data_IF_000558576587
#
_entry.id   IF_000558576587
#
_cell.length_a   1.000
_cell.length_b   1.000
_cell.length_c   1.000
_cell.angle_alpha   90.00
_cell.angle_beta   90.00
_cell.angle_gamma   90.00
#
_symmetry.space_group_name_H-M   'P 1'
#
loop_
_entity.id
_entity.type
_entity.pdbx_description
1 polymer ?
#
# COMPACT_ATOMS: atom_id res chain seq x y z
N UNK A 1 -51.53 9.26 59.68
CA UNK A 1 -51.36 10.14 58.82
C UNK A 1 -49.70 9.28 58.52
N UNK A 2 -49.67 8.02 57.49
CA UNK A 2 -49.40 8.02 56.45
C UNK A 2 -47.99 7.98 56.24
N UNK A 3 -46.98 6.53 55.95
CA UNK A 3 -47.59 5.57 54.72
C UNK A 3 -46.55 6.55 54.15
N UNK A 4 -45.20 5.84 53.77
CA UNK A 4 -45.04 5.56 52.34
C UNK A 4 -43.39 4.59 52.40
N UNK A 5 -43.69 3.20 51.98
CA UNK A 5 -42.72 2.66 51.54
C UNK A 5 -42.07 2.96 50.18
N UNK A 6 -40.51 2.99 49.73
CA UNK A 6 -40.01 3.09 48.90
C UNK A 6 -38.81 1.90 48.77
N UNK A 7 -39.49 0.57 48.53
CA UNK A 7 -38.12 -0.22 47.59
C UNK A 7 -38.05 0.45 46.22
N UNK A 8 -36.57 0.85 46.49
CA UNK A 8 -35.94 0.98 45.09
C UNK A 8 -35.82 -0.14 44.47
N UNK A 9 -36.57 -0.96 43.54
CA UNK A 9 -35.86 -1.44 42.42
C UNK A 9 -34.45 -0.88 41.29
N UNK A 10 -33.15 -0.92 41.89
CA UNK A 10 -32.27 -1.24 41.09
C UNK A 10 -32.25 -1.80 40.02
N UNK A 11 -33.03 -1.42 38.79
CA UNK A 11 -33.14 -1.93 37.10
C UNK A 11 -31.48 -1.95 36.89
N UNK A 12 -30.87 -2.96 36.72
CA UNK A 12 -29.45 -3.52 36.37
C UNK A 12 -29.65 -3.79 34.72
N UNK A 13 -30.16 -1.98 34.00
CA UNK A 13 -29.99 -2.49 32.52
C UNK A 13 -28.36 -2.53 32.20
N UNK A 14 -27.87 -4.23 31.55
CA UNK A 14 -27.42 -4.35 30.81
C UNK A 14 -27.27 -4.06 29.68
N UNK A 15 -26.07 -2.74 29.16
CA UNK A 15 -25.47 -2.40 28.18
C UNK A 15 -24.77 -3.36 27.52
N UNK A 16 -25.21 -4.23 26.42
CA UNK A 16 -25.21 -5.06 25.47
C UNK A 16 -23.84 -4.21 24.16
N UNK A 17 -22.94 -3.92 24.83
CA UNK A 17 -21.84 -3.25 23.73
C UNK A 17 -21.92 -4.29 22.32
N UNK A 18 -22.88 -3.52 21.42
CA UNK A 18 -23.25 -4.44 19.96
C UNK A 18 -21.51 -3.57 19.08
N UNK A 19 -20.53 -4.43 19.14
CA UNK A 19 -19.25 -3.79 18.69
C UNK A 19 -18.99 -3.81 16.78
N UNK A 20 -19.05 -3.09 16.44
CA UNK A 20 -19.57 -3.27 14.98
C UNK A 20 -18.12 -3.89 14.43
N UNK A 21 -18.47 -4.90 14.14
CA UNK A 21 -16.81 -5.92 13.34
C UNK A 21 -17.34 -5.14 11.64
N UNK A 22 -16.06 -4.54 11.65
CA UNK A 22 -15.58 -3.82 10.87
C UNK A 22 -14.93 -5.00 9.93
N UNK A 23 -16.22 -5.54 9.06
CA UNK A 23 -15.82 -6.04 7.42
C UNK A 23 -15.37 -5.05 6.99
N UNK A 24 -13.46 -5.05 6.78
CA UNK A 24 -13.16 -4.32 5.72
C UNK A 24 -13.31 -5.07 4.29
N UNK A 25 -13.55 -4.46 3.36
CA UNK A 25 -14.30 -4.80 2.00
C UNK A 25 -12.42 -4.61 1.52
N UNK A 26 -12.61 -6.05 1.05
CA UNK A 26 -11.10 -6.47 0.33
C UNK A 26 -10.96 -5.47 -0.66
N UNK A 27 -10.25 -4.80 -1.09
CA UNK A 27 -10.02 -3.49 -1.93
C UNK A 27 -9.29 -4.75 -3.19
N UNK A 28 -9.87 -5.19 -4.39
CA UNK A 28 -9.41 -6.03 -4.93
C UNK A 28 -8.15 -5.00 -5.90
N UNK A 29 -6.83 -6.01 -5.82
CA UNK A 29 -5.41 -5.01 -6.28
C UNK A 29 -6.03 -4.70 -7.63
N UNK A 30 -5.10 -3.21 -8.34
CA UNK A 30 -5.13 -2.77 -9.21
C UNK A 30 -4.66 -3.80 -10.10
N UNK A 31 -5.25 -3.85 -11.90
CA UNK A 31 -4.16 -4.32 -12.73
C UNK A 31 -3.79 -3.39 -13.57
N UNK A 32 -2.13 -3.31 -13.17
CA UNK A 32 -1.10 -2.81 -14.36
C UNK A 32 -0.77 -3.63 -15.72
N UNK A 33 -0.83 -3.28 -16.80
CA UNK A 33 -0.80 -3.98 -17.97
C UNK A 33 0.34 -3.77 -17.98
N UNK A 34 1.30 -5.37 -19.15
CA UNK A 34 2.66 -4.72 -19.07
C UNK A 34 2.97 -3.67 -19.77
N UNK A 35 3.90 -3.53 -20.33
CA UNK A 35 4.38 -2.25 -21.47
C UNK A 35 3.85 -0.89 -20.92
N UNK A 36 3.09 -0.78 -20.32
CA UNK A 36 2.62 0.73 -19.30
C UNK A 36 3.67 1.34 -18.95
N UNK A 37 3.86 2.59 -19.28
CA UNK A 37 4.92 3.58 -18.95
C UNK A 37 4.86 3.89 -17.59
N UNK A 38 5.85 3.57 -16.68
CA UNK A 38 5.80 3.72 -15.49
C UNK A 38 4.98 4.87 -14.44
N UNK A 39 5.17 5.89 -15.23
CA UNK A 39 4.70 7.35 -15.04
C UNK A 39 3.27 7.31 -15.16
N UNK A 40 2.88 6.70 -16.09
CA UNK A 40 1.53 6.78 -16.03
C UNK A 40 0.51 5.69 -15.28
N UNK A 41 1.39 4.11 -14.68
CA UNK A 41 1.52 3.42 -13.89
C UNK A 41 1.40 3.98 -12.34
N UNK A 42 2.16 4.95 -11.62
CA UNK A 42 2.86 5.41 -11.14
C UNK A 42 1.41 6.32 -10.41
N UNK A 43 0.75 7.31 -11.90
CA UNK A 43 -0.18 8.40 -11.78
C UNK A 43 -1.57 7.64 -11.61
N UNK A 44 -1.53 6.09 -11.86
CA UNK A 44 -2.42 5.30 -11.59
C UNK A 44 -3.03 5.08 -9.97
N UNK A 45 -1.45 4.40 -9.86
CA UNK A 45 -1.44 3.79 -8.53
C UNK A 45 -2.43 5.20 -7.23
N UNK A 46 -1.06 6.11 -7.18
CA UNK A 46 -1.37 7.48 -6.80
C UNK A 46 -3.37 8.08 -6.82
N UNK A 47 -3.33 7.28 -7.76
CA UNK A 47 -4.94 8.41 -7.83
C UNK A 47 -5.93 6.93 -6.97
N UNK A 48 -5.63 6.05 -6.98
CA UNK A 48 -6.39 4.67 -6.19
C UNK A 48 -5.84 5.11 -4.78
N UNK A 49 -5.44 6.00 -4.70
CA UNK A 49 -5.20 5.87 -2.74
C UNK A 49 -3.94 4.96 -2.07
N UNK A 50 -3.24 4.57 -3.24
CA UNK A 50 -2.02 3.87 -3.07
C UNK A 50 -1.02 5.07 -2.92
N UNK A 51 0.34 4.99 -2.18
CA UNK A 51 0.87 5.36 -1.31
C UNK A 51 2.46 4.87 -1.85
N UNK A 52 3.62 5.57 -2.35
CA UNK A 52 5.03 5.16 -2.78
C UNK A 52 5.04 4.70 -1.39
N UNK A 53 6.06 3.31 -1.02
CA UNK A 53 6.22 2.71 -0.07
C UNK A 53 8.06 2.63 0.04
N UNK A 54 8.73 3.27 0.79
CA UNK A 54 10.37 3.76 1.04
C UNK A 54 10.41 2.11 1.30
N UNK A 55 12.18 1.82 0.71
CA UNK A 55 12.74 0.55 1.89
C UNK A 55 13.00 1.05 3.26
N UNK A 56 13.15 0.20 4.40
CA UNK A 56 13.48 1.00 5.87
C UNK A 56 14.80 2.02 5.79
N UNK A 57 15.02 2.76 6.47
CA UNK A 57 16.54 3.32 6.86
C UNK A 57 17.42 2.44 6.57
N UNK A 58 18.23 2.80 6.06
CA UNK A 58 20.08 1.82 5.62
C UNK A 58 19.64 0.65 4.87
N UNK A 59 18.71 0.65 4.56
CA UNK A 59 18.62 -0.17 3.05
C UNK A 59 19.38 0.80 1.61
N UNK A 60 19.96 -0.20 1.18
CA UNK A 60 20.83 0.17 -0.31
C UNK A 60 19.77 0.53 -1.11
N UNK A 61 19.71 1.84 -1.85
CA UNK A 61 18.55 1.61 -2.63
C UNK A 61 19.44 1.47 -4.18
N UNK A 62 19.96 2.01 -4.43
CA UNK A 62 20.66 2.08 -5.78
C UNK A 62 22.15 1.40 -6.38
N UNK A 63 22.02 0.76 -7.02
CA UNK A 63 23.09 0.64 -7.71
C UNK A 63 23.74 1.44 -8.66
N UNK A 64 25.20 1.39 -8.70
CA UNK A 64 25.97 2.31 -9.67
C UNK A 64 25.15 2.78 -10.69
N UNK A 65 25.07 3.88 -11.16
CA UNK A 65 24.47 4.12 -12.84
C UNK A 65 22.89 4.14 -12.61
N UNK A 66 22.30 4.30 -11.81
CA UNK A 66 20.33 3.94 -11.48
C UNK A 66 20.53 5.22 -10.58
N UNK A 67 21.00 6.05 -10.49
CA UNK A 67 20.73 7.28 -9.37
C UNK A 67 19.74 8.18 -10.02
N UNK A 68 19.78 8.64 -11.38
CA UNK A 68 18.24 9.04 -11.48
C UNK A 68 17.24 8.77 -11.19
N UNK A 69 16.86 7.02 -11.21
CA UNK A 69 15.57 6.45 -11.02
C UNK A 69 15.54 6.65 -9.47
N UNK A 70 16.38 6.44 -8.46
CA UNK A 70 16.50 6.56 -7.50
C UNK A 70 15.94 7.98 -6.79
N UNK A 71 16.67 8.76 -7.31
CA UNK A 71 16.52 10.13 -6.99
C UNK A 71 14.91 10.83 -7.56
N UNK A 72 14.42 10.17 -8.46
CA UNK A 72 12.94 10.21 -9.52
C UNK A 72 11.83 9.77 -8.69
N UNK A 73 12.19 8.76 -7.81
CA UNK A 73 10.93 7.76 -7.31
C UNK A 73 11.45 7.19 -5.81
N UNK A 74 10.36 8.16 -4.94
CA UNK A 74 10.79 7.76 -3.17
C UNK A 74 10.56 6.09 -3.07
N UNK A 75 9.54 5.50 -4.32
CA UNK A 75 9.18 4.17 -3.85
C UNK A 75 10.11 2.92 -4.51
N UNK A 76 11.08 3.93 -5.17
CA UNK A 76 12.22 3.11 -5.62
C UNK A 76 12.99 1.84 -4.42
N UNK A 77 12.86 0.48 -4.73
CA UNK A 77 13.47 -0.52 -3.42
C UNK A 77 14.48 -1.12 -4.17
N UNK A 78 14.81 -1.26 -5.50
CA UNK A 78 15.85 -1.91 -5.78
C UNK A 78 16.15 -1.44 -7.63
N UNK A 79 17.44 -1.46 -7.83
CA UNK A 79 17.78 -1.30 -9.34
C UNK A 79 18.60 -1.83 -9.91
N UNK A 80 18.66 -2.59 -11.00
CA UNK A 80 19.57 -3.31 -11.84
C UNK A 80 20.67 -2.09 -12.23
N UNK A 81 21.84 -2.31 -12.29
CA UNK A 81 22.49 -1.20 -13.68
C UNK A 81 23.15 -2.11 -14.74
N UNK A 82 22.44 -3.73 -14.89
CA UNK A 82 22.71 -3.99 -15.84
C UNK A 82 21.76 -5.08 -16.15
N UNK A 83 21.70 -5.59 -17.73
CA UNK A 83 20.65 -6.56 -18.53
C UNK A 83 19.36 -5.71 -19.06
N UNK A 84 18.53 -6.26 -18.36
CA UNK A 84 17.07 -5.53 -18.59
C UNK A 84 17.05 -3.83 -18.18
N UNK A 85 17.73 -3.86 -17.29
CA UNK A 85 17.94 -2.57 -16.37
C UNK A 85 17.15 -2.59 -15.48
N UNK A 86 15.88 -3.80 -15.11
CA UNK A 86 15.27 -4.32 -13.96
C UNK A 86 15.06 -3.10 -12.93
N UNK A 87 14.13 -2.52 -12.54
CA UNK A 87 13.63 -1.80 -11.25
C UNK A 87 13.05 -2.44 -10.29
N UNK A 88 12.39 -2.44 -8.77
CA UNK A 88 11.81 -2.92 -8.23
C UNK A 88 11.21 -1.05 -7.01
N UNK A 89 9.97 -1.36 -7.69
CA UNK A 89 8.87 -0.09 -6.81
C UNK A 89 7.78 -0.73 -5.92
N UNK A 90 7.69 -0.06 -4.95
CA UNK A 90 6.78 -0.62 -3.35
C UNK A 90 6.08 0.12 -3.01
N UNK A 91 4.89 -0.26 -3.03
CA UNK A 91 3.29 0.30 -3.22
C UNK A 91 2.57 -0.32 -1.68
N UNK A 92 2.00 0.84 -0.97
CA UNK A 92 1.08 0.43 -0.26
C UNK A 92 0.31 1.38 0.33
N UNK A 93 -0.88 0.22 0.20
CA UNK A 93 -2.71 1.24 0.71
C UNK A 93 -3.16 -0.09 1.94
N UNK A 94 -3.47 0.51 3.03
CA UNK A 94 -3.98 -0.08 4.39
C UNK A 94 -3.11 -1.31 4.87
N UNK A 95 -3.23 -2.15 4.92
CA UNK A 95 -2.16 -3.31 5.14
C UNK A 95 -1.57 -4.38 4.35
N UNK A 96 -1.93 -3.44 2.82
CA UNK A 96 -1.33 -4.56 1.61
C UNK A 96 -0.17 -3.95 1.03
N UNK A 97 0.66 -4.75 0.45
CA UNK A 97 1.73 -4.01 0.21
C UNK A 97 2.00 -4.96 -1.24
N UNK A 98 2.55 -3.87 -2.39
CA UNK A 98 2.61 -4.48 -3.54
C UNK A 98 3.95 -3.65 -4.32
N UNK A 99 3.98 -4.96 -5.17
CA UNK A 99 5.24 -4.34 -6.05
C UNK A 99 5.09 -4.81 -7.13
N UNK A 100 5.83 -3.59 -7.91
CA UNK A 100 5.51 -2.96 -9.58
C UNK A 100 7.03 -3.26 -10.17
N UNK A 101 7.35 -4.21 -10.82
CA UNK A 101 8.83 -4.50 -11.18
C UNK A 101 8.59 -3.90 -12.89
N UNK A 102 9.67 -3.14 -13.27
CA UNK A 102 9.85 -2.41 -14.48
C UNK A 102 11.17 -3.44 -15.27
N UNK A 103 11.17 -2.70 -16.61
CA UNK A 103 12.88 -2.36 -17.52
C UNK A 103 12.65 -1.28 -17.96
N UNK A 104 13.83 -0.71 -18.52
CA UNK A 104 14.53 0.54 -19.07
C UNK A 104 15.71 0.91 -18.24
N UNK A 105 16.23 1.65 -19.31
CA UNK A 105 17.80 1.87 -18.67
C UNK A 105 17.27 3.39 -17.68
N UNK A 106 16.92 4.39 -18.36
CA UNK A 106 16.64 5.63 -17.69
C UNK A 106 15.52 6.19 -17.40
N UNK A 107 14.81 6.83 -16.54
CA UNK A 107 13.68 7.55 -16.20
C UNK A 107 12.49 7.18 -17.11
N UNK A 108 12.17 7.95 -18.21
CA UNK A 108 11.47 7.72 -19.40
C UNK A 108 11.23 6.54 -20.07
N UNK A 109 12.13 5.55 -19.99
CA UNK A 109 12.07 4.35 -20.73
C UNK A 109 11.51 3.09 -20.22
N UNK A 110 11.24 3.80 -18.83
CA UNK A 110 11.02 2.39 -17.85
C UNK A 110 9.35 1.78 -18.12
N UNK A 111 9.08 0.74 -18.04
CA UNK A 111 7.50 0.34 -18.25
C UNK A 111 7.52 -0.97 -17.71
N UNK A 112 6.00 -1.09 -17.37
CA UNK A 112 5.51 -2.29 -16.29
C UNK A 112 5.76 -3.47 -16.57
N UNK A 113 6.86 -4.33 -16.47
CA UNK A 113 7.12 -5.79 -16.83
C UNK A 113 6.43 -6.81 -16.00
N UNK A 114 6.14 -6.19 -14.41
CA UNK A 114 5.37 -7.15 -13.42
C UNK A 114 4.98 -5.87 -12.82
N UNK A 115 3.26 -6.79 -12.21
CA UNK A 115 2.93 -6.17 -10.96
C UNK A 115 2.06 -7.51 -10.44
N UNK A 116 2.70 -7.34 -8.53
CA UNK A 116 2.60 -8.85 -7.63
C UNK A 116 2.38 -8.01 -6.09
N UNK A 117 1.35 -9.21 -5.60
CA UNK A 117 1.59 -9.09 -4.08
C UNK A 117 2.37 -9.34 -3.45
N UNK A 118 3.05 -8.16 -2.72
CA UNK A 118 4.09 -8.86 -1.30
C UNK A 118 3.29 -9.13 -0.18
N UNK A 119 2.22 -8.59 0.93
CA UNK A 119 1.97 -9.05 1.87
C UNK A 119 0.42 -7.93 1.92
N UNK A 120 -0.32 -9.01 2.97
CA UNK A 120 -1.28 -8.14 2.67
C UNK A 120 -2.94 -8.02 1.87
N UNK A 121 -2.54 -9.36 0.63
CA UNK A 121 -3.43 -9.06 -0.15
C UNK A 121 -4.78 -9.65 0.15
N UNK A 122 -5.99 -9.47 -0.23
CA UNK A 122 -7.04 -10.62 -0.48
C UNK A 122 -7.12 -11.81 -1.20
#
# INVERSE_FOLDING_TARGET
>A
MGSMKHSVVLVVSALACLAPVMAGAADKLPTLARETPYSEARASLLALGWQPAAPADGELKCTIGREDVCDAFPETKSCSGTGLARCTFWWRKNNTLVEVGTVGEDVPELSVDRFSCRAGCP
#
